data_IF_816808130381
#
_entry.id   IF_816808130381
#
_cell.length_a   1.000
_cell.length_b   1.000
_cell.length_c   1.000
_cell.angle_alpha   90.00
_cell.angle_beta   90.00
_cell.angle_gamma   90.00
#
_symmetry.space_group_name_H-M   'P 1'
#
loop_
_entity.id
_entity.type
_entity.pdbx_description
1 polymer ?
2 non-polymer ?
#
# COMPACT_ATOMS: atom_id res chain seq x y z
N UNK A 13 -25.55 -11.70 -0.02
CA UNK A 13 -24.27 -12.21 0.46
C UNK A 13 -23.50 -12.87 -0.68
N UNK A 14 -24.22 -13.27 -1.73
CA UNK A 14 -23.56 -13.85 -2.90
C UNK A 14 -22.65 -12.86 -3.62
N UNK A 15 -23.07 -11.62 -3.91
CA UNK A 15 -22.07 -10.64 -4.38
C UNK A 15 -20.97 -10.41 -3.36
N UNK A 16 -21.32 -10.44 -2.07
CA UNK A 16 -20.32 -10.28 -1.03
C UNK A 16 -19.30 -11.41 -1.07
N UNK A 17 -19.75 -12.66 -1.23
CA UNK A 17 -18.81 -13.77 -1.22
C UNK A 17 -17.99 -13.80 -2.50
N UNK A 18 -18.57 -13.40 -3.64
CA UNK A 18 -17.75 -13.31 -4.85
C UNK A 18 -16.68 -12.24 -4.70
N UNK A 19 -17.05 -11.07 -4.15
CA UNK A 19 -16.06 -10.02 -3.94
C UNK A 19 -14.99 -10.45 -2.95
N UNK A 20 -15.41 -11.15 -1.89
CA UNK A 20 -14.46 -11.64 -0.89
C UNK A 20 -13.46 -12.62 -1.51
N UNK A 21 -13.95 -13.57 -2.30
CA UNK A 21 -13.05 -14.58 -2.86
C UNK A 21 -12.18 -13.99 -3.97
N UNK A 22 -12.72 -13.05 -4.74
CA UNK A 22 -11.91 -12.34 -5.73
C UNK A 22 -10.79 -11.56 -5.05
N UNK A 23 -11.11 -10.85 -3.96
CA UNK A 23 -10.08 -10.13 -3.24
C UNK A 23 -9.04 -11.06 -2.65
N UNK A 24 -9.48 -12.22 -2.15
CA UNK A 24 -8.53 -13.18 -1.58
C UNK A 24 -7.58 -13.69 -2.66
N UNK A 25 -8.10 -14.07 -3.82
CA UNK A 25 -7.22 -14.59 -4.85
C UNK A 25 -6.46 -13.51 -5.61
N UNK A 26 -6.83 -12.25 -5.46
CA UNK A 26 -6.07 -11.18 -6.09
C UNK A 26 -5.02 -10.57 -5.17
N UNK A 27 -5.23 -10.62 -3.86
CA UNK A 27 -4.28 -10.08 -2.91
C UNK A 27 -3.36 -11.13 -2.32
N UNK A 28 -3.55 -12.41 -2.65
CA UNK A 28 -2.63 -13.47 -2.23
C UNK A 28 -1.61 -13.61 -3.36
N UNK A 29 -0.56 -12.80 -3.28
CA UNK A 29 0.49 -12.78 -4.31
C UNK A 29 1.82 -13.09 -3.66
N UNK A 30 2.37 -14.29 -3.84
CA UNK A 30 3.69 -14.59 -3.27
C UNK A 30 4.82 -13.79 -3.90
N UNK A 31 4.61 -13.17 -5.06
CA UNK A 31 5.66 -12.43 -5.74
C UNK A 31 5.84 -11.01 -5.21
N UNK A 32 5.02 -10.58 -4.26
CA UNK A 32 5.17 -9.24 -3.73
C UNK A 32 6.39 -9.09 -2.81
N UNK A 33 6.66 -10.00 -1.84
CA UNK A 33 7.88 -9.83 -1.03
C UNK A 33 9.15 -9.93 -1.85
N UNK A 34 9.31 -11.03 -2.58
CA UNK A 34 10.51 -11.26 -3.39
C UNK A 34 10.30 -10.66 -4.79
N UNK A 35 10.23 -9.34 -4.83
CA UNK A 35 10.15 -8.65 -6.11
C UNK A 35 11.53 -8.21 -6.59
N UNK A 36 12.17 -7.32 -5.83
CA UNK A 36 13.50 -6.81 -6.16
C UNK A 36 14.55 -7.92 -6.08
N UNK A 37 14.55 -8.82 -5.07
CA UNK A 37 15.45 -9.98 -5.16
C UNK A 37 15.23 -10.81 -6.42
N UNK A 38 13.98 -10.91 -6.87
CA UNK A 38 13.72 -11.54 -8.16
C UNK A 38 14.12 -10.63 -9.31
N UNK A 39 13.81 -9.33 -9.20
CA UNK A 39 14.16 -8.40 -10.25
C UNK A 39 15.67 -8.26 -10.40
N UNK A 40 16.39 -8.20 -9.29
CA UNK A 40 17.84 -8.05 -9.32
C UNK A 40 18.59 -9.37 -9.32
N UNK A 41 17.87 -10.49 -9.37
CA UNK A 41 18.49 -11.80 -9.30
C UNK A 41 19.05 -12.24 -10.63
N UNK A 42 19.46 -13.52 -10.71
CA UNK A 42 20.02 -14.03 -11.97
C UNK A 42 19.01 -14.12 -13.10
N UNK A 43 17.72 -14.04 -12.81
CA UNK A 43 16.70 -14.22 -13.85
C UNK A 43 16.68 -13.04 -14.82
N UNK A 44 17.06 -11.84 -14.38
CA UNK A 44 16.91 -10.67 -15.23
C UNK A 44 18.09 -9.70 -15.23
N UNK A 45 19.03 -9.81 -14.28
CA UNK A 45 20.24 -9.00 -14.25
C UNK A 45 19.92 -7.50 -14.26
N UNK A 46 19.24 -7.07 -13.20
CA UNK A 46 18.89 -5.66 -13.01
C UNK A 46 19.66 -5.14 -11.81
N UNK A 47 20.56 -4.19 -12.05
CA UNK A 47 21.32 -3.62 -10.94
C UNK A 47 20.41 -2.74 -10.08
N UNK A 48 20.82 -2.56 -8.83
CA UNK A 48 19.98 -1.86 -7.87
C UNK A 48 19.76 -0.40 -8.25
N UNK A 49 20.80 0.25 -8.77
CA UNK A 49 20.71 1.68 -9.10
C UNK A 49 19.66 1.92 -10.18
N UNK A 50 19.66 1.09 -11.24
CA UNK A 50 18.72 1.31 -12.32
C UNK A 50 17.29 0.99 -11.89
N UNK A 51 17.10 -0.03 -11.06
CA UNK A 51 15.78 -0.29 -10.48
C UNK A 51 15.29 0.93 -9.73
N UNK A 52 16.05 1.36 -8.72
CA UNK A 52 15.62 2.44 -7.83
C UNK A 52 15.37 3.73 -8.59
N UNK A 53 16.22 4.07 -9.56
CA UNK A 53 16.16 5.38 -10.19
C UNK A 53 15.35 5.44 -11.47
N UNK A 54 14.96 4.31 -12.06
CA UNK A 54 14.05 4.45 -13.19
C UNK A 54 12.80 3.61 -13.08
N UNK A 55 12.87 2.41 -12.52
CA UNK A 55 11.73 1.51 -12.61
C UNK A 55 10.66 1.89 -11.61
N UNK A 56 11.03 2.19 -10.37
CA UNK A 56 10.04 2.41 -9.32
C UNK A 56 9.38 3.80 -9.31
N UNK A 57 10.08 4.91 -9.61
CA UNK A 57 9.36 6.20 -9.65
C UNK A 57 8.19 6.25 -10.62
N UNK A 58 8.29 5.56 -11.77
CA UNK A 58 7.19 5.62 -12.73
C UNK A 58 5.96 4.90 -12.17
N UNK A 59 6.12 4.05 -11.16
CA UNK A 59 4.96 3.45 -10.51
C UNK A 59 4.08 4.51 -9.88
N UNK A 60 4.66 5.37 -9.04
CA UNK A 60 3.85 6.40 -8.40
C UNK A 60 3.48 7.49 -9.40
N UNK A 61 4.30 7.71 -10.44
CA UNK A 61 3.92 8.65 -11.49
C UNK A 61 2.62 8.21 -12.17
N UNK A 62 2.60 6.96 -12.64
CA UNK A 62 1.40 6.43 -13.29
C UNK A 62 0.25 6.28 -12.31
N UNK A 63 0.54 6.00 -11.04
CA UNK A 63 -0.52 5.88 -10.05
C UNK A 63 -1.24 7.21 -9.83
N UNK A 64 -0.48 8.30 -9.75
CA UNK A 64 -1.12 9.62 -9.73
C UNK A 64 -1.84 9.89 -11.04
N UNK A 65 -1.25 9.52 -12.17
CA UNK A 65 -1.87 9.84 -13.46
C UNK A 65 -3.21 9.13 -13.60
N UNK A 66 -3.31 7.91 -13.09
CA UNK A 66 -4.49 7.08 -13.26
C UNK A 66 -5.40 7.07 -12.04
N UNK A 67 -5.04 7.76 -10.95
CA UNK A 67 -5.91 7.77 -9.77
C UNK A 67 -7.17 8.60 -10.00
N UNK A 68 -7.02 9.78 -10.62
CA UNK A 68 -8.19 10.63 -10.82
C UNK A 68 -9.12 10.12 -11.92
N UNK A 69 -8.65 9.75 -13.12
CA UNK A 69 -9.60 9.24 -14.13
C UNK A 69 -10.34 7.98 -13.71
N UNK A 70 -9.65 7.04 -13.06
CA UNK A 70 -10.31 5.82 -12.62
C UNK A 70 -11.38 6.14 -11.58
N UNK A 71 -11.03 6.99 -10.61
CA UNK A 71 -11.98 7.33 -9.55
C UNK A 71 -13.16 8.15 -10.08
N UNK A 72 -12.96 8.92 -11.15
CA UNK A 72 -14.06 9.74 -11.66
C UNK A 72 -14.92 8.98 -12.66
N UNK A 73 -14.38 7.94 -13.30
CA UNK A 73 -15.17 7.17 -14.26
C UNK A 73 -15.71 5.86 -13.70
N UNK A 74 -15.30 5.46 -12.49
CA UNK A 74 -15.81 4.21 -11.92
C UNK A 74 -17.31 4.25 -11.61
N UNK A 75 -17.92 5.43 -11.51
CA UNK A 75 -19.36 5.51 -11.38
C UNK A 75 -20.07 5.68 -12.72
N UNK A 76 -19.44 6.36 -13.67
CA UNK A 76 -20.01 6.48 -15.01
C UNK A 76 -20.10 5.13 -15.68
N UNK A 77 -19.06 4.31 -15.56
CA UNK A 77 -19.06 2.99 -16.19
C UNK A 77 -19.51 1.91 -15.22
N UNK A 78 -19.91 2.29 -14.00
CA UNK A 78 -20.34 1.39 -12.93
C UNK A 78 -19.16 0.56 -12.41
N UNK A 79 -19.34 -0.09 -11.28
CA UNK A 79 -18.19 -0.54 -10.50
C UNK A 79 -17.56 -1.81 -11.06
N UNK A 80 -18.38 -2.75 -11.55
CA UNK A 80 -17.86 -4.04 -12.02
C UNK A 80 -16.86 -3.94 -13.17
N UNK A 81 -17.08 -3.11 -14.20
CA UNK A 81 -16.08 -3.01 -15.27
C UNK A 81 -14.71 -2.57 -14.79
N UNK A 82 -14.62 -1.70 -13.79
CA UNK A 82 -13.30 -1.29 -13.31
C UNK A 82 -12.65 -2.43 -12.54
N UNK A 83 -13.43 -3.26 -11.86
CA UNK A 83 -12.86 -4.44 -11.20
C UNK A 83 -12.33 -5.43 -12.25
N UNK A 84 -13.08 -5.63 -13.33
CA UNK A 84 -12.60 -6.54 -14.36
C UNK A 84 -11.38 -5.95 -15.07
N UNK A 85 -11.31 -4.62 -15.16
CA UNK A 85 -10.12 -3.95 -15.66
C UNK A 85 -8.93 -4.12 -14.72
N UNK A 86 -9.17 -4.12 -13.41
CA UNK A 86 -8.12 -4.43 -12.45
C UNK A 86 -7.63 -5.87 -12.63
N UNK A 87 -8.54 -6.81 -12.87
CA UNK A 87 -8.12 -8.17 -13.13
C UNK A 87 -7.29 -8.30 -14.39
N UNK A 88 -7.71 -7.65 -15.47
CA UNK A 88 -6.93 -7.64 -16.71
C UNK A 88 -5.58 -6.99 -16.48
N UNK A 89 -5.54 -5.92 -15.67
CA UNK A 89 -4.29 -5.24 -15.39
C UNK A 89 -3.36 -6.12 -14.56
N UNK A 90 -3.89 -6.87 -13.61
CA UNK A 90 -3.10 -7.88 -12.91
C UNK A 90 -2.50 -8.88 -13.88
N UNK A 91 -3.34 -9.37 -14.81
CA UNK A 91 -2.88 -10.38 -15.78
C UNK A 91 -1.73 -9.83 -16.60
N UNK A 92 -1.90 -8.65 -17.17
CA UNK A 92 -0.88 -8.08 -18.05
C UNK A 92 0.36 -7.70 -17.24
N UNK A 93 0.18 -7.19 -16.02
CA UNK A 93 1.30 -6.82 -15.17
C UNK A 93 2.18 -8.02 -14.86
N UNK A 94 1.55 -9.12 -14.46
CA UNK A 94 2.35 -10.30 -14.15
C UNK A 94 2.86 -11.02 -15.38
N UNK A 95 2.19 -10.87 -16.53
CA UNK A 95 2.75 -11.39 -17.78
C UNK A 95 4.02 -10.64 -18.15
N UNK A 96 4.02 -9.31 -17.99
CA UNK A 96 5.23 -8.54 -18.24
C UNK A 96 6.32 -8.88 -17.23
N UNK A 97 5.94 -9.07 -15.96
CA UNK A 97 6.94 -9.43 -14.95
C UNK A 97 7.56 -10.79 -15.24
N UNK A 98 6.76 -11.76 -15.69
CA UNK A 98 7.26 -13.10 -15.88
C UNK A 98 8.12 -13.22 -17.14
N UNK A 99 7.70 -12.57 -18.23
CA UNK A 99 8.32 -12.77 -19.53
C UNK A 99 9.09 -11.57 -20.05
N UNK A 100 8.62 -10.36 -19.78
CA UNK A 100 9.28 -9.19 -20.33
C UNK A 100 10.65 -8.95 -19.72
N UNK A 101 11.52 -8.30 -20.50
CA UNK A 101 12.87 -8.02 -20.06
C UNK A 101 13.29 -6.63 -20.52
N UNK A 102 14.28 -6.08 -19.83
CA UNK A 102 14.78 -4.75 -20.11
C UNK A 102 14.46 -3.77 -19.02
N UNK A 103 14.46 -2.49 -19.39
CA UNK A 103 14.10 -1.41 -18.49
C UNK A 103 12.81 -0.71 -18.92
N UNK A 104 12.60 -0.54 -20.23
CA UNK A 104 11.33 0.01 -20.71
C UNK A 104 10.18 -0.93 -20.42
N UNK A 105 10.43 -2.24 -20.49
CA UNK A 105 9.42 -3.21 -20.08
C UNK A 105 9.10 -3.07 -18.60
N UNK A 106 10.13 -2.84 -17.77
CA UNK A 106 9.90 -2.67 -16.35
C UNK A 106 9.33 -1.30 -15.99
N UNK A 107 9.34 -0.34 -16.90
CA UNK A 107 8.55 0.86 -16.71
C UNK A 107 7.11 0.67 -17.13
N UNK A 108 6.87 -0.11 -18.18
CA UNK A 108 5.51 -0.42 -18.62
C UNK A 108 4.79 -1.25 -17.55
N UNK A 109 5.49 -2.20 -16.94
CA UNK A 109 4.84 -3.02 -15.91
C UNK A 109 4.48 -2.16 -14.70
N UNK A 110 5.30 -1.16 -14.37
CA UNK A 110 4.94 -0.27 -13.28
C UNK A 110 3.79 0.64 -13.65
N UNK A 111 3.73 1.05 -14.92
CA UNK A 111 2.57 1.82 -15.37
C UNK A 111 1.29 1.02 -15.22
N UNK A 112 1.34 -0.28 -15.52
CA UNK A 112 0.15 -1.11 -15.34
C UNK A 112 -0.15 -1.35 -13.87
N UNK A 113 0.88 -1.52 -13.04
CA UNK A 113 0.65 -1.74 -11.61
C UNK A 113 0.10 -0.48 -10.94
N UNK A 114 0.38 0.69 -11.49
CA UNK A 114 -0.26 1.90 -11.00
C UNK A 114 -1.77 1.82 -11.12
N UNK A 115 -2.26 1.39 -12.27
CA UNK A 115 -3.70 1.22 -12.45
C UNK A 115 -4.22 0.04 -11.64
N UNK A 116 -3.39 -0.99 -11.45
CA UNK A 116 -3.73 -2.11 -10.58
C UNK A 116 -4.07 -1.61 -9.18
N UNK A 117 -3.20 -0.78 -8.60
CA UNK A 117 -3.45 -0.26 -7.27
C UNK A 117 -4.44 0.90 -7.26
N UNK A 118 -4.69 1.54 -8.40
CA UNK A 118 -5.66 2.62 -8.47
C UNK A 118 -7.09 2.12 -8.58
N UNK A 119 -7.31 0.90 -9.09
CA UNK A 119 -8.65 0.35 -9.18
C UNK A 119 -9.15 -0.21 -7.86
N UNK A 120 -8.33 -0.17 -6.81
CA UNK A 120 -8.76 -0.64 -5.50
C UNK A 120 -9.90 0.20 -4.94
N UNK A 121 -9.94 1.50 -5.26
CA UNK A 121 -11.04 2.34 -4.79
C UNK A 121 -12.36 1.87 -5.39
N UNK A 122 -12.36 1.51 -6.67
CA UNK A 122 -13.57 1.00 -7.30
C UNK A 122 -13.93 -0.38 -6.77
N UNK A 123 -12.92 -1.23 -6.53
CA UNK A 123 -13.20 -2.52 -5.91
C UNK A 123 -13.87 -2.35 -4.55
N UNK A 124 -13.43 -1.36 -3.78
CA UNK A 124 -13.98 -1.17 -2.45
C UNK A 124 -15.33 -0.48 -2.48
N UNK A 125 -15.57 0.37 -3.48
CA UNK A 125 -16.83 1.09 -3.61
C UNK A 125 -17.91 0.29 -4.33
N UNK A 126 -17.56 -0.86 -4.93
CA UNK A 126 -18.58 -1.71 -5.52
C UNK A 126 -19.57 -2.20 -4.47
N UNK A 127 -19.07 -2.55 -3.28
CA UNK A 127 -19.90 -3.16 -2.25
C UNK A 127 -20.94 -2.21 -1.70
N UNK A 128 -20.88 -0.92 -2.06
CA UNK A 128 -21.91 0.02 -1.66
C UNK A 128 -23.26 -0.33 -2.28
N UNK A 129 -23.24 -1.01 -3.43
CA UNK A 129 -24.45 -1.26 -4.20
C UNK A 129 -25.00 -2.66 -4.05
N UNK A 130 -24.46 -3.48 -3.15
CA UNK A 130 -24.91 -4.85 -3.01
C UNK A 130 -25.58 -5.14 -1.66
N UNK A 131 -25.16 -4.46 -0.59
CA UNK A 131 -25.76 -4.74 0.72
C UNK A 131 -25.89 -3.48 1.56
N UNK A 132 -27.13 -3.00 1.72
CA UNK A 132 -27.57 -1.96 2.66
C UNK A 132 -26.98 -0.58 2.36
N UNK A 133 -27.71 0.49 2.65
CA UNK A 133 -27.14 1.84 2.55
C UNK A 133 -26.36 2.27 3.78
N UNK A 134 -26.43 1.50 4.88
CA UNK A 134 -25.77 1.87 6.12
C UNK A 134 -24.75 0.85 6.61
N UNK A 135 -24.84 -0.42 6.19
CA UNK A 135 -23.89 -1.44 6.59
C UNK A 135 -22.63 -1.45 5.71
N UNK A 136 -22.32 -0.31 5.10
CA UNK A 136 -21.10 -0.19 4.30
C UNK A 136 -19.85 -0.47 5.15
N UNK A 137 -19.84 0.03 6.39
CA UNK A 137 -18.63 -0.05 7.22
C UNK A 137 -18.28 -1.50 7.56
N UNK A 138 -19.29 -2.31 7.92
CA UNK A 138 -19.01 -3.67 8.37
C UNK A 138 -18.52 -4.54 7.21
N UNK A 139 -19.18 -4.47 6.06
CA UNK A 139 -18.78 -5.30 4.94
C UNK A 139 -17.44 -4.83 4.36
N UNK A 140 -17.19 -3.52 4.38
CA UNK A 140 -15.89 -3.02 3.94
C UNK A 140 -14.79 -3.45 4.88
N UNK A 141 -15.07 -3.47 6.20
CA UNK A 141 -14.10 -4.02 7.13
C UNK A 141 -13.85 -5.50 6.91
N UNK A 142 -14.90 -6.25 6.59
CA UNK A 142 -14.73 -7.66 6.27
C UNK A 142 -13.85 -7.85 5.03
N UNK A 143 -14.09 -7.05 3.99
CA UNK A 143 -13.27 -7.14 2.79
C UNK A 143 -11.83 -6.73 3.04
N UNK A 144 -11.62 -5.70 3.87
CA UNK A 144 -10.27 -5.31 4.24
C UNK A 144 -9.56 -6.42 4.99
N UNK A 145 -10.26 -7.06 5.94
CA UNK A 145 -9.67 -8.18 6.67
C UNK A 145 -9.33 -9.31 5.72
N UNK A 146 -10.20 -9.57 4.75
CA UNK A 146 -9.95 -10.64 3.78
C UNK A 146 -8.72 -10.34 2.94
N UNK A 147 -8.58 -9.09 2.48
CA UNK A 147 -7.42 -8.74 1.67
C UNK A 147 -6.12 -8.81 2.48
N UNK A 148 -6.13 -8.32 3.72
CA UNK A 148 -4.92 -8.40 4.54
C UNK A 148 -4.58 -9.84 4.90
N UNK A 149 -5.60 -10.67 5.16
CA UNK A 149 -5.34 -12.09 5.40
C UNK A 149 -4.80 -12.78 4.17
N UNK A 150 -5.29 -12.40 2.99
CA UNK A 150 -4.75 -12.95 1.74
C UNK A 150 -3.30 -12.55 1.56
N UNK A 151 -2.97 -11.29 1.84
CA UNK A 151 -1.58 -10.84 1.74
C UNK A 151 -0.68 -11.58 2.72
N UNK A 152 -1.15 -11.75 3.96
CA UNK A 152 -0.38 -12.49 4.96
C UNK A 152 -0.18 -13.94 4.54
N UNK A 153 -1.23 -14.58 4.04
CA UNK A 153 -1.13 -15.96 3.60
C UNK A 153 -0.18 -16.09 2.41
N UNK A 154 -0.23 -15.13 1.48
CA UNK A 154 0.67 -15.15 0.35
C UNK A 154 2.12 -14.97 0.76
N UNK A 155 2.37 -14.06 1.71
CA UNK A 155 3.75 -13.86 2.17
C UNK A 155 4.26 -15.07 2.92
N UNK A 156 3.41 -15.68 3.77
CA UNK A 156 3.81 -16.91 4.46
C UNK A 156 4.09 -18.01 3.45
N UNK A 157 3.25 -18.13 2.43
CA UNK A 157 3.46 -19.13 1.38
C UNK A 157 4.79 -18.89 0.66
N UNK A 158 5.06 -17.65 0.28
CA UNK A 158 6.30 -17.35 -0.44
C UNK A 158 7.52 -17.68 0.39
N UNK A 159 7.54 -17.21 1.64
CA UNK A 159 8.71 -17.46 2.49
C UNK A 159 8.86 -18.95 2.78
N UNK A 160 7.77 -19.65 3.05
CA UNK A 160 7.84 -21.07 3.35
C UNK A 160 8.33 -21.86 2.14
N UNK A 161 7.85 -21.52 0.95
CA UNK A 161 8.29 -22.22 -0.26
C UNK A 161 9.77 -21.97 -0.52
N UNK A 162 10.21 -20.71 -0.44
CA UNK A 162 11.61 -20.41 -0.70
C UNK A 162 12.51 -21.04 0.35
N UNK A 163 12.05 -21.10 1.60
CA UNK A 163 12.89 -21.65 2.66
C UNK A 163 12.99 -23.17 2.57
N UNK A 164 11.85 -23.87 2.62
CA UNK A 164 11.88 -25.32 2.66
C UNK A 164 11.94 -25.94 1.27
N UNK A 165 11.03 -25.53 0.37
CA UNK A 165 10.99 -26.12 -0.96
C UNK A 165 12.19 -25.73 -1.82
N UNK A 166 12.82 -24.61 -1.51
CA UNK A 166 13.93 -24.05 -2.30
C UNK A 166 13.50 -23.90 -3.76
N UNK A 167 12.47 -23.08 -3.95
CA UNK A 167 11.76 -22.98 -5.21
C UNK A 167 12.06 -21.64 -5.84
N UNK A 168 12.38 -21.65 -7.14
CA UNK A 168 12.87 -20.47 -7.82
C UNK A 168 11.81 -19.37 -7.88
N UNK A 169 12.29 -18.13 -7.93
CA UNK A 169 11.38 -16.99 -7.96
C UNK A 169 10.56 -16.93 -9.24
N UNK A 170 11.03 -17.56 -10.32
CA UNK A 170 10.23 -17.60 -11.54
C UNK A 170 8.95 -18.41 -11.32
N UNK A 171 9.07 -19.58 -10.70
CA UNK A 171 7.89 -20.39 -10.43
C UNK A 171 6.99 -19.75 -9.38
N UNK A 172 7.57 -19.03 -8.43
CA UNK A 172 6.76 -18.30 -7.46
C UNK A 172 5.99 -17.16 -8.14
N UNK A 173 6.61 -16.47 -9.07
CA UNK A 173 5.90 -15.48 -9.87
C UNK A 173 4.82 -16.14 -10.73
N UNK A 174 5.07 -17.35 -11.21
CA UNK A 174 4.05 -18.12 -11.92
C UNK A 174 2.86 -18.39 -11.01
N UNK A 175 3.12 -18.75 -9.74
CA UNK A 175 2.05 -18.97 -8.77
C UNK A 175 1.24 -17.71 -8.58
N UNK A 176 1.91 -16.56 -8.46
CA UNK A 176 1.18 -15.30 -8.29
C UNK A 176 0.34 -14.98 -9.53
N UNK A 177 0.88 -15.25 -10.73
CA UNK A 177 0.09 -15.05 -11.95
C UNK A 177 -1.11 -15.97 -11.98
N UNK A 178 -0.96 -17.22 -11.57
CA UNK A 178 -2.10 -18.13 -11.52
C UNK A 178 -3.14 -17.65 -10.52
N UNK A 179 -2.71 -17.12 -9.38
CA UNK A 179 -3.63 -16.61 -8.38
C UNK A 179 -4.43 -15.43 -8.93
N UNK A 180 -3.75 -14.46 -9.56
CA UNK A 180 -4.50 -13.35 -10.13
C UNK A 180 -5.34 -13.79 -11.32
N UNK A 181 -4.96 -14.88 -11.99
CA UNK A 181 -5.78 -15.42 -13.07
C UNK A 181 -7.10 -15.97 -12.54
N UNK A 182 -7.02 -16.75 -11.45
CA UNK A 182 -8.24 -17.27 -10.83
C UNK A 182 -9.07 -16.12 -10.26
N UNK A 183 -8.41 -15.09 -9.73
CA UNK A 183 -9.14 -13.92 -9.26
C UNK A 183 -9.90 -13.22 -10.37
N UNK A 184 -9.26 -13.05 -11.53
CA UNK A 184 -9.97 -12.46 -12.67
C UNK A 184 -11.10 -13.35 -13.14
N UNK A 185 -10.88 -14.67 -13.15
CA UNK A 185 -11.91 -15.60 -13.61
C UNK A 185 -13.11 -15.60 -12.66
N UNK A 186 -12.88 -15.31 -11.37
CA UNK A 186 -13.95 -15.19 -10.40
C UNK A 186 -14.45 -13.74 -10.30
N UNK A 187 -14.34 -12.96 -11.37
CA UNK A 187 -14.77 -11.57 -11.35
C UNK A 187 -15.47 -11.13 -12.63
N UNK A 188 -15.79 -12.06 -13.55
CA UNK A 188 -16.59 -11.70 -14.70
C UNK A 188 -18.08 -11.80 -14.39
N UNK A 189 -18.50 -12.93 -13.81
CA UNK A 189 -19.88 -13.13 -13.38
C UNK A 189 -20.11 -12.57 -11.98
N UNK A 190 -19.71 -11.32 -11.82
CA UNK A 190 -19.95 -10.43 -10.69
C UNK A 190 -21.24 -9.67 -10.94
N UNK A 191 -22.17 -9.62 -9.97
CA UNK A 191 -23.44 -8.94 -10.21
C UNK A 191 -23.29 -7.46 -10.54
N UNK A 192 -23.62 -7.08 -11.77
CA UNK A 192 -23.41 -5.72 -12.23
C UNK A 192 -24.31 -4.76 -11.46
N UNK A 193 -23.78 -3.65 -10.94
CA UNK A 193 -24.61 -2.76 -10.12
C UNK A 193 -25.70 -2.08 -10.92
N UNK A 194 -26.89 -2.03 -10.33
CA UNK A 194 -27.93 -1.12 -10.77
C UNK A 194 -27.94 0.16 -9.95
N UNK A 195 -27.31 0.15 -8.79
CA UNK A 195 -27.23 1.31 -7.91
C UNK A 195 -25.90 2.02 -8.13
N UNK A 196 -25.97 3.27 -8.58
CA UNK A 196 -24.80 4.11 -8.75
C UNK A 196 -24.79 5.19 -7.68
N UNK A 197 -23.63 5.45 -7.10
CA UNK A 197 -23.52 6.44 -6.03
C UNK A 197 -23.89 7.83 -6.54
N UNK A 198 -23.32 8.23 -7.68
CA UNK A 198 -23.70 9.48 -8.32
C UNK A 198 -23.29 9.41 -9.79
N UNK A 199 -23.88 10.32 -10.58
CA UNK A 199 -23.64 10.36 -12.02
C UNK A 199 -22.76 11.55 -12.42
N UNK A 200 -23.16 12.75 -12.04
CA UNK A 200 -22.40 13.96 -12.35
C UNK A 200 -21.91 14.68 -11.10
N UNK A 201 -21.98 14.04 -9.94
CA UNK A 201 -21.54 14.61 -8.66
C UNK A 201 -22.23 15.94 -8.36
N UNK A 275 -14.27 21.40 9.25
CA UNK A 275 -14.21 21.81 10.65
C UNK A 275 -12.77 22.01 11.12
N UNK A 276 -12.61 22.23 12.42
CA UNK A 276 -11.26 22.36 12.99
C UNK A 276 -10.46 21.08 12.84
N UNK A 277 -11.13 19.93 12.98
CA UNK A 277 -10.46 18.64 12.87
C UNK A 277 -10.42 18.10 11.46
N UNK A 278 -11.36 18.49 10.60
CA UNK A 278 -11.48 17.89 9.27
C UNK A 278 -10.23 18.14 8.43
N UNK A 279 -9.95 19.41 8.11
CA UNK A 279 -8.83 19.73 7.24
C UNK A 279 -7.50 19.39 7.90
N UNK A 280 -7.40 19.62 9.21
CA UNK A 280 -6.19 19.28 9.95
C UNK A 280 -5.88 17.79 9.84
N UNK A 281 -6.87 16.95 10.11
CA UNK A 281 -6.60 15.53 10.17
C UNK A 281 -6.45 14.96 8.77
N UNK A 282 -7.10 15.58 7.79
CA UNK A 282 -6.91 15.20 6.39
C UNK A 282 -5.49 15.50 5.92
N UNK A 283 -4.96 16.67 6.26
CA UNK A 283 -3.57 16.97 5.94
C UNK A 283 -2.63 16.00 6.63
N UNK A 284 -2.92 15.66 7.89
CA UNK A 284 -2.10 14.69 8.60
C UNK A 284 -2.12 13.34 7.91
N UNK A 285 -3.31 12.87 7.52
CA UNK A 285 -3.44 11.58 6.85
C UNK A 285 -2.71 11.58 5.51
N UNK A 286 -2.83 12.67 4.75
CA UNK A 286 -2.15 12.75 3.46
C UNK A 286 -0.64 12.68 3.63
N UNK A 287 -0.09 13.43 4.59
CA UNK A 287 1.35 13.39 4.85
C UNK A 287 1.79 11.99 5.26
N UNK A 288 1.07 11.38 6.20
CA UNK A 288 1.47 10.08 6.72
C UNK A 288 1.40 9.01 5.63
N UNK A 289 0.35 9.02 4.81
CA UNK A 289 0.24 7.98 3.80
C UNK A 289 1.17 8.23 2.62
N UNK A 290 1.53 9.49 2.34
CA UNK A 290 2.56 9.74 1.34
C UNK A 290 3.90 9.19 1.80
N UNK A 291 4.25 9.45 3.06
CA UNK A 291 5.46 8.87 3.61
C UNK A 291 5.44 7.36 3.60
N UNK A 292 4.28 6.78 3.91
CA UNK A 292 4.19 5.31 3.95
C UNK A 292 4.26 4.70 2.57
N UNK A 293 3.61 5.31 1.58
CA UNK A 293 3.69 4.77 0.22
C UNK A 293 5.08 4.93 -0.36
N UNK A 294 5.82 5.96 0.05
CA UNK A 294 7.19 6.08 -0.43
C UNK A 294 8.13 5.11 0.28
N UNK A 295 7.93 4.88 1.58
CA UNK A 295 8.79 3.93 2.28
C UNK A 295 8.49 2.49 1.88
N UNK A 296 7.22 2.17 1.58
CA UNK A 296 6.84 0.81 1.24
C UNK A 296 7.45 0.40 -0.09
N UNK A 297 7.74 1.36 -0.95
CA UNK A 297 8.32 1.10 -2.26
C UNK A 297 9.81 0.78 -2.19
N UNK A 298 10.49 1.10 -1.09
CA UNK A 298 11.94 1.01 -1.01
C UNK A 298 12.48 0.24 0.19
N UNK A 299 11.62 -0.20 1.11
CA UNK A 299 12.09 -1.06 2.19
C UNK A 299 12.73 -2.33 1.63
N UNK A 300 12.16 -2.88 0.56
CA UNK A 300 12.73 -4.08 -0.04
C UNK A 300 14.11 -3.81 -0.64
N UNK A 301 14.30 -2.63 -1.25
CA UNK A 301 15.59 -2.30 -1.83
C UNK A 301 16.64 -2.14 -0.74
N UNK A 302 16.29 -1.51 0.39
CA UNK A 302 17.27 -1.50 1.48
C UNK A 302 17.44 -2.90 2.08
N UNK A 303 16.40 -3.72 2.03
CA UNK A 303 16.52 -5.08 2.57
C UNK A 303 17.60 -5.86 1.85
N UNK A 304 17.60 -5.81 0.51
CA UNK A 304 18.68 -6.52 -0.16
C UNK A 304 19.93 -5.66 -0.33
N UNK A 305 19.90 -4.38 0.08
CA UNK A 305 21.13 -3.60 0.12
C UNK A 305 21.96 -3.94 1.36
N UNK A 306 21.33 -3.94 2.54
CA UNK A 306 22.06 -4.20 3.78
C UNK A 306 22.69 -5.58 3.79
N UNK A 307 21.94 -6.58 3.33
CA UNK A 307 22.45 -7.93 3.15
C UNK A 307 22.10 -8.36 1.74
N UNK A 308 23.08 -8.78 0.93
CA UNK A 308 22.78 -9.14 -0.46
C UNK A 308 21.84 -10.33 -0.55
N UNK A 309 20.95 -10.29 -1.54
CA UNK A 309 20.03 -11.38 -1.78
C UNK A 309 20.66 -12.53 -2.56
N UNK A 310 21.86 -12.32 -3.12
CA UNK A 310 22.50 -13.38 -3.88
C UNK A 310 23.04 -14.48 -2.97
N UNK A 311 23.48 -14.11 -1.76
CA UNK A 311 24.07 -15.04 -0.82
C UNK A 311 23.54 -14.77 0.58
N UNK A 312 23.93 -15.62 1.52
CA UNK A 312 23.64 -15.47 2.95
C UNK A 312 22.15 -15.47 3.26
N UNK A 313 21.32 -16.01 2.35
CA UNK A 313 19.87 -16.16 2.52
C UNK A 313 19.16 -14.83 2.70
N UNK A 314 17.82 -14.87 2.77
CA UNK A 314 17.01 -13.67 2.92
C UNK A 314 15.65 -14.08 3.47
N UNK A 315 15.06 -13.21 4.28
CA UNK A 315 13.85 -13.53 5.03
C UNK A 315 12.76 -12.49 4.77
N UNK A 316 12.52 -12.19 3.50
CA UNK A 316 11.59 -11.13 3.14
C UNK A 316 10.13 -11.52 3.42
N UNK A 317 9.75 -12.72 3.02
CA UNK A 317 8.34 -13.09 3.07
C UNK A 317 7.79 -13.19 4.47
N UNK A 318 8.53 -13.84 5.38
CA UNK A 318 8.06 -13.95 6.75
C UNK A 318 7.98 -12.60 7.43
N UNK A 319 8.97 -11.73 7.16
CA UNK A 319 8.96 -10.39 7.75
C UNK A 319 7.77 -9.59 7.24
N UNK A 320 7.47 -9.68 5.95
CA UNK A 320 6.32 -8.98 5.40
C UNK A 320 5.01 -9.52 5.98
N UNK A 321 4.91 -10.84 6.14
CA UNK A 321 3.71 -11.43 6.72
C UNK A 321 3.52 -10.98 8.15
N UNK A 322 4.58 -11.02 8.96
CA UNK A 322 4.49 -10.58 10.35
C UNK A 322 4.17 -9.10 10.43
N UNK A 323 4.72 -8.31 9.51
CA UNK A 323 4.49 -6.86 9.52
C UNK A 323 3.04 -6.53 9.20
N UNK A 324 2.46 -7.18 8.19
CA UNK A 324 1.06 -6.91 7.87
C UNK A 324 0.12 -7.51 8.91
N UNK A 325 0.52 -8.63 9.54
CA UNK A 325 -0.27 -9.14 10.65
C UNK A 325 -0.26 -8.17 11.83
N UNK A 326 0.91 -7.57 12.11
CA UNK A 326 0.98 -6.56 13.15
C UNK A 326 0.17 -5.32 12.83
N UNK A 327 0.18 -4.91 11.57
CA UNK A 327 -0.67 -3.80 11.17
C UNK A 327 -2.15 -4.11 11.34
N UNK A 328 -2.56 -5.32 10.97
CA UNK A 328 -3.95 -5.72 11.13
C UNK A 328 -4.36 -5.77 12.59
N UNK A 329 -3.50 -6.33 13.45
CA UNK A 329 -3.87 -6.41 14.86
C UNK A 329 -3.84 -5.03 15.50
N UNK A 330 -2.98 -4.13 15.02
CA UNK A 330 -3.00 -2.76 15.52
C UNK A 330 -4.30 -2.05 15.14
N UNK A 331 -4.75 -2.23 13.90
CA UNK A 331 -6.03 -1.65 13.48
C UNK A 331 -7.18 -2.21 14.30
N UNK A 332 -7.19 -3.53 14.48
CA UNK A 332 -8.26 -4.16 15.26
C UNK A 332 -8.22 -3.75 16.72
N UNK A 333 -7.01 -3.49 17.27
CA UNK A 333 -6.91 -3.08 18.66
C UNK A 333 -7.38 -1.64 18.83
N UNK A 334 -7.07 -0.76 17.88
CA UNK A 334 -7.56 0.61 17.97
C UNK A 334 -9.08 0.63 17.85
N UNK A 335 -9.63 -0.15 16.90
CA UNK A 335 -11.08 -0.22 16.78
C UNK A 335 -11.76 -0.87 17.98
N UNK A 336 -11.10 -1.84 18.61
CA UNK A 336 -11.71 -2.61 19.68
C UNK A 336 -11.77 -1.82 20.99
N UNK A 337 -10.74 -1.03 21.27
CA UNK A 337 -10.68 -0.33 22.55
C UNK A 337 -11.70 0.80 22.57
N UNK A 338 -12.38 0.94 23.71
CA UNK A 338 -13.38 1.98 23.90
C UNK A 338 -12.77 3.08 24.77
N UNK A 339 -12.42 4.20 24.14
CA UNK A 339 -11.79 5.32 24.84
C UNK A 339 -12.14 6.60 24.09
N UNK A 340 -12.20 7.70 24.83
CA UNK A 340 -12.52 9.01 24.25
C UNK A 340 -11.24 9.57 23.64
N UNK A 341 -11.10 9.42 22.33
CA UNK A 341 -9.90 9.89 21.65
C UNK A 341 -9.83 11.40 21.57
N UNK A 342 -10.97 12.08 21.42
CA UNK A 342 -10.96 13.52 21.22
C UNK A 342 -10.53 14.29 22.45
N UNK A 343 -10.49 13.66 23.63
CA UNK A 343 -10.00 14.35 24.82
C UNK A 343 -8.54 14.73 24.66
N UNK A 344 -7.69 13.76 24.31
CA UNK A 344 -6.30 14.04 23.96
C UNK A 344 -5.83 12.91 23.03
N UNK A 345 -5.85 13.20 21.73
CA UNK A 345 -5.35 12.26 20.75
C UNK A 345 -4.06 12.76 20.15
N UNK A 346 -3.83 14.07 20.26
CA UNK A 346 -2.63 14.67 19.71
C UNK A 346 -1.36 14.12 20.38
N UNK A 347 -1.39 13.94 21.70
CA UNK A 347 -0.24 13.39 22.39
C UNK A 347 0.00 11.94 22.01
N UNK A 348 -1.06 11.12 22.08
CA UNK A 348 -0.96 9.70 21.79
C UNK A 348 -0.67 9.43 20.32
N UNK A 349 -0.80 10.42 19.44
CA UNK A 349 -0.45 10.26 18.04
C UNK A 349 0.89 10.89 17.68
N UNK A 350 1.30 11.95 18.36
CA UNK A 350 2.67 12.44 18.20
C UNK A 350 3.67 11.43 18.75
N UNK A 351 3.33 10.71 19.83
CA UNK A 351 4.24 9.70 20.37
C UNK A 351 4.26 8.47 19.46
N UNK A 352 3.35 8.41 18.48
CA UNK A 352 3.43 7.36 17.47
C UNK A 352 4.18 7.82 16.23
N UNK A 353 4.00 9.09 15.83
CA UNK A 353 4.80 9.64 14.75
C UNK A 353 6.29 9.67 15.11
N UNK A 354 6.59 9.96 16.38
CA UNK A 354 7.97 9.92 16.85
C UNK A 354 8.53 8.50 16.76
N UNK A 355 7.71 7.50 17.12
CA UNK A 355 8.15 6.12 17.02
C UNK A 355 8.37 5.73 15.55
N UNK A 356 7.52 6.24 14.65
CA UNK A 356 7.72 6.00 13.23
C UNK A 356 9.05 6.58 12.76
N UNK A 357 9.35 7.81 13.17
CA UNK A 357 10.62 8.43 12.80
C UNK A 357 11.81 7.66 13.38
N UNK A 358 11.69 7.22 14.63
CA UNK A 358 12.75 6.44 15.23
C UNK A 358 12.98 5.10 14.54
N UNK A 359 11.89 4.46 14.10
CA UNK A 359 12.01 3.22 13.35
C UNK A 359 12.70 3.45 12.01
N UNK A 360 12.37 4.56 11.34
CA UNK A 360 13.05 4.88 10.08
C UNK A 360 14.54 5.15 10.30
N UNK A 361 14.89 5.86 11.37
CA UNK A 361 16.29 6.09 11.66
C UNK A 361 16.99 4.79 12.05
N UNK A 362 16.26 3.86 12.67
CA UNK A 362 16.83 2.55 12.94
C UNK A 362 17.06 1.77 11.66
N UNK A 363 16.16 1.92 10.68
CA UNK A 363 16.41 1.38 9.35
C UNK A 363 17.71 1.93 8.77
N UNK A 364 17.86 3.26 8.79
CA UNK A 364 18.97 3.87 8.07
C UNK A 364 20.31 3.63 8.76
N UNK A 365 20.36 3.78 10.08
CA UNK A 365 21.63 3.81 10.79
C UNK A 365 22.14 2.44 11.21
N UNK A 366 21.34 1.38 11.06
CA UNK A 366 21.79 0.07 11.51
C UNK A 366 22.84 -0.50 10.58
N UNK A 367 23.58 -1.48 11.09
CA UNK A 367 24.48 -2.28 10.27
C UNK A 367 23.93 -3.68 9.99
N UNK A 368 23.14 -4.22 10.91
CA UNK A 368 22.56 -5.54 10.73
C UNK A 368 21.33 -5.47 9.83
N UNK A 369 20.74 -6.64 9.57
CA UNK A 369 19.49 -6.72 8.84
C UNK A 369 18.32 -7.14 9.73
N UNK A 370 18.59 -7.88 10.81
CA UNK A 370 17.54 -8.19 11.77
C UNK A 370 17.00 -6.93 12.41
N UNK A 371 17.88 -5.97 12.69
CA UNK A 371 17.44 -4.68 13.21
C UNK A 371 16.55 -3.95 12.21
N UNK A 372 16.87 -4.05 10.91
CA UNK A 372 16.03 -3.42 9.90
C UNK A 372 14.68 -4.09 9.80
N UNK A 373 14.63 -5.42 9.91
CA UNK A 373 13.36 -6.13 9.89
C UNK A 373 12.50 -5.75 11.09
N UNK A 374 13.11 -5.67 12.28
CA UNK A 374 12.38 -5.23 13.46
C UNK A 374 11.90 -3.79 13.31
N UNK A 375 12.73 -2.94 12.71
CA UNK A 375 12.32 -1.57 12.45
C UNK A 375 11.14 -1.49 11.51
N UNK A 376 11.11 -2.34 10.48
CA UNK A 376 9.95 -2.39 9.59
C UNK A 376 8.70 -2.83 10.33
N UNK A 377 8.83 -3.86 11.18
CA UNK A 377 7.70 -4.30 11.99
C UNK A 377 7.16 -3.16 12.83
N UNK A 378 8.05 -2.49 13.57
CA UNK A 378 7.65 -1.41 14.47
C UNK A 378 7.03 -0.27 13.68
N UNK A 379 7.63 0.09 12.54
CA UNK A 379 7.14 1.22 11.77
C UNK A 379 5.76 0.95 11.22
N UNK A 380 5.54 -0.21 10.60
CA UNK A 380 4.22 -0.43 10.00
C UNK A 380 3.15 -0.62 11.06
N UNK A 381 3.49 -1.24 12.20
CA UNK A 381 2.50 -1.32 13.28
C UNK A 381 2.13 0.06 13.80
N UNK A 382 3.12 0.91 14.07
CA UNK A 382 2.85 2.23 14.59
C UNK A 382 2.23 3.16 13.56
N UNK A 383 2.37 2.85 12.27
CA UNK A 383 1.70 3.63 11.25
C UNK A 383 0.25 3.19 11.06
N UNK A 384 -0.02 1.89 11.14
CA UNK A 384 -1.40 1.43 11.07
C UNK A 384 -2.19 1.90 12.29
N UNK A 385 -1.54 2.02 13.45
CA UNK A 385 -2.21 2.66 14.59
C UNK A 385 -2.68 4.07 14.23
N UNK A 386 -1.76 4.87 13.66
CA UNK A 386 -2.08 6.24 13.30
C UNK A 386 -3.19 6.31 12.27
N UNK A 387 -3.15 5.44 11.27
CA UNK A 387 -4.16 5.49 10.20
C UNK A 387 -5.51 5.03 10.72
N UNK A 388 -5.54 4.01 11.56
CA UNK A 388 -6.82 3.56 12.10
C UNK A 388 -7.44 4.63 12.97
N UNK A 389 -6.61 5.33 13.76
CA UNK A 389 -7.11 6.47 14.52
C UNK A 389 -7.64 7.56 13.59
N UNK A 390 -6.89 7.87 12.53
CA UNK A 390 -7.28 8.95 11.63
C UNK A 390 -8.58 8.64 10.90
N UNK A 391 -8.75 7.40 10.46
CA UNK A 391 -10.01 7.06 9.81
C UNK A 391 -11.13 6.98 10.83
N UNK A 392 -10.81 6.69 12.10
CA UNK A 392 -11.84 6.71 13.14
C UNK A 392 -12.40 8.10 13.35
N UNK A 393 -11.54 9.12 13.45
CA UNK A 393 -12.09 10.47 13.66
C UNK A 393 -12.69 11.04 12.38
N UNK A 394 -12.12 10.70 11.22
CA UNK A 394 -12.60 11.34 9.99
C UNK A 394 -13.87 10.64 9.49
N UNK A 395 -14.10 9.39 9.91
CA UNK A 395 -15.28 8.67 9.45
C UNK A 395 -16.55 9.16 10.13
N UNK A 396 -16.48 9.39 11.45
CA UNK A 396 -17.69 9.71 12.21
C UNK A 396 -18.19 11.11 11.94
N UNK A 397 -17.36 11.98 11.36
CA UNK A 397 -17.79 13.36 11.10
C UNK A 397 -18.76 13.43 9.92
N UNK A 398 -18.51 12.65 8.87
CA UNK A 398 -19.17 12.85 7.59
C UNK A 398 -19.91 11.58 7.18
N UNK A 399 -20.91 11.76 6.33
CA UNK A 399 -21.81 10.68 5.93
C UNK A 399 -21.08 9.64 5.09
N UNK A 400 -21.68 8.45 5.00
CA UNK A 400 -21.10 7.34 4.26
C UNK A 400 -21.07 7.63 2.76
N UNK A 401 -22.07 8.35 2.25
CA UNK A 401 -22.17 8.57 0.80
C UNK A 401 -20.97 9.35 0.28
N UNK A 402 -20.56 10.41 0.98
CA UNK A 402 -19.38 11.18 0.59
C UNK A 402 -18.15 10.78 1.39
N UNK A 403 -18.25 9.74 2.22
CA UNK A 403 -17.08 9.21 2.91
C UNK A 403 -16.04 8.73 1.91
N UNK A 404 -16.48 8.08 0.83
CA UNK A 404 -15.55 7.67 -0.22
C UNK A 404 -15.00 8.88 -0.98
N UNK A 405 -15.81 9.93 -1.15
CA UNK A 405 -15.33 11.12 -1.85
C UNK A 405 -14.26 11.85 -1.04
N UNK A 406 -14.37 11.82 0.29
CA UNK A 406 -13.35 12.42 1.14
C UNK A 406 -12.00 11.74 0.92
N UNK A 407 -12.00 10.40 0.92
CA UNK A 407 -10.77 9.68 0.64
C UNK A 407 -10.28 9.91 -0.79
N UNK A 408 -11.21 10.04 -1.74
CA UNK A 408 -10.82 10.30 -3.11
C UNK A 408 -10.13 11.65 -3.28
N UNK A 409 -10.59 12.67 -2.56
CA UNK A 409 -9.92 13.98 -2.63
C UNK A 409 -8.73 14.08 -1.68
N UNK A 410 -8.59 13.14 -0.74
CA UNK A 410 -7.43 13.13 0.16
C UNK A 410 -6.23 12.39 -0.46
N UNK A 411 -6.47 11.21 -1.03
CA UNK A 411 -5.38 10.43 -1.59
C UNK A 411 -4.81 11.08 -2.84
N UNK A 412 -5.58 11.91 -3.54
CA UNK A 412 -5.00 12.66 -4.65
C UNK A 412 -3.95 13.65 -4.16
N UNK A 413 -4.26 14.37 -3.09
CA UNK A 413 -3.29 15.29 -2.49
C UNK A 413 -2.09 14.51 -1.97
N UNK A 414 -2.35 13.34 -1.38
CA UNK A 414 -1.27 12.50 -0.87
C UNK A 414 -0.33 12.07 -2.01
N UNK A 415 -0.88 11.69 -3.15
CA UNK A 415 -0.03 11.30 -4.27
C UNK A 415 0.67 12.49 -4.92
N UNK A 416 0.07 13.67 -4.90
CA UNK A 416 0.80 14.86 -5.35
C UNK A 416 2.03 15.06 -4.48
N UNK A 417 1.83 15.01 -3.16
CA UNK A 417 2.95 15.15 -2.22
C UNK A 417 4.01 14.09 -2.49
N UNK A 418 3.58 12.85 -2.72
CA UNK A 418 4.53 11.78 -2.99
C UNK A 418 5.27 11.98 -4.30
N UNK A 419 4.63 12.55 -5.33
CA UNK A 419 5.34 12.73 -6.60
C UNK A 419 6.37 13.86 -6.52
N UNK A 420 6.06 14.97 -5.83
CA UNK A 420 7.15 15.92 -5.57
C UNK A 420 8.27 15.27 -4.74
N UNK A 421 7.89 14.49 -3.71
CA UNK A 421 8.88 13.81 -2.90
C UNK A 421 9.77 12.90 -3.76
N UNK A 422 9.18 12.23 -4.73
CA UNK A 422 9.92 11.33 -5.61
C UNK A 422 10.80 12.09 -6.59
N UNK A 423 10.26 13.15 -7.23
CA UNK A 423 11.03 13.82 -8.27
C UNK A 423 12.23 14.55 -7.69
N UNK A 424 12.17 15.04 -6.45
CA UNK A 424 13.39 15.59 -5.85
C UNK A 424 14.24 14.50 -5.22
N UNK A 425 13.64 13.61 -4.42
CA UNK A 425 14.45 12.70 -3.61
C UNK A 425 15.09 11.60 -4.45
N UNK A 426 14.29 10.79 -5.13
CA UNK A 426 14.79 9.53 -5.67
C UNK A 426 14.91 9.52 -7.19
N UNK A 427 14.22 10.40 -7.91
CA UNK A 427 14.26 10.36 -9.36
C UNK A 427 15.65 10.71 -9.89
N UNK A 428 15.99 10.11 -11.04
CA UNK A 428 17.30 10.36 -11.65
C UNK A 428 17.44 11.80 -12.09
N UNK A 429 16.39 12.39 -12.67
CA UNK A 429 16.47 13.77 -13.14
C UNK A 429 16.46 14.78 -12.01
N UNK A 430 16.17 14.36 -10.79
CA UNK A 430 16.17 15.27 -9.66
C UNK A 430 17.52 15.35 -8.98
N UNK A 431 17.58 14.87 -7.73
CA UNK A 431 18.82 14.87 -6.98
C UNK A 431 19.50 13.50 -6.94
N UNK A 432 18.81 12.44 -7.37
CA UNK A 432 19.41 11.11 -7.57
C UNK A 432 19.99 10.56 -6.27
N UNK A 433 19.19 10.53 -5.22
CA UNK A 433 19.64 9.94 -3.96
C UNK A 433 19.51 8.43 -4.02
N UNK A 434 20.57 7.68 -3.74
CA UNK A 434 20.42 6.22 -3.59
C UNK A 434 19.68 5.88 -2.32
N UNK A 435 19.36 4.59 -2.19
CA UNK A 435 18.63 4.11 -1.02
C UNK A 435 19.47 4.24 0.26
N UNK A 436 20.79 4.29 0.13
CA UNK A 436 21.65 4.43 1.31
C UNK A 436 21.38 5.73 2.05
N UNK A 437 21.22 6.83 1.31
CA UNK A 437 21.08 8.15 1.93
C UNK A 437 19.65 8.60 1.67
N UNK A 438 18.73 7.65 1.64
CA UNK A 438 17.32 7.95 1.40
C UNK A 438 16.45 7.82 2.64
N UNK A 439 16.72 6.83 3.50
CA UNK A 439 15.97 6.70 4.72
C UNK A 439 16.30 7.78 5.74
N UNK A 440 17.47 8.41 5.63
CA UNK A 440 17.71 9.60 6.43
C UNK A 440 16.73 10.71 6.05
N UNK A 441 16.48 10.89 4.75
CA UNK A 441 15.52 11.88 4.30
C UNK A 441 14.11 11.48 4.69
N UNK A 442 13.80 10.18 4.63
CA UNK A 442 12.47 9.73 5.04
C UNK A 442 12.24 9.96 6.54
N UNK A 443 13.24 9.65 7.37
CA UNK A 443 13.13 9.93 8.79
C UNK A 443 13.06 11.40 9.09
N UNK A 444 13.78 12.23 8.32
CA UNK A 444 13.67 13.67 8.46
C UNK A 444 12.27 14.15 8.10
N UNK A 445 11.66 13.56 7.08
CA UNK A 445 10.28 13.87 6.73
C UNK A 445 9.34 13.55 7.88
N UNK A 446 9.44 12.34 8.43
CA UNK A 446 8.58 11.94 9.53
C UNK A 446 8.85 12.72 10.81
N UNK A 447 10.06 13.28 10.96
CA UNK A 447 10.36 14.11 12.10
C UNK A 447 9.86 15.53 11.91
N UNK A 448 9.90 16.04 10.67
CA UNK A 448 9.38 17.38 10.40
C UNK A 448 7.87 17.41 10.56
N UNK A 449 7.19 16.32 10.17
CA UNK A 449 5.74 16.25 10.36
C UNK A 449 5.40 16.32 11.84
N UNK A 450 6.12 15.55 12.66
CA UNK A 450 5.89 15.58 14.10
C UNK A 450 6.26 16.92 14.70
N UNK A 451 7.30 17.58 14.18
CA UNK A 451 7.66 18.90 14.66
C UNK A 451 6.59 19.94 14.36
N UNK A 452 5.99 19.85 13.18
CA UNK A 452 4.86 20.73 12.86
C UNK A 452 3.69 20.44 13.79
N UNK A 453 3.44 19.16 14.09
CA UNK A 453 2.38 18.81 15.03
C UNK A 453 2.64 19.42 16.41
N UNK A 454 3.86 19.31 16.90
CA UNK A 454 4.20 19.85 18.21
C UNK A 454 4.14 21.38 18.21
N UNK A 455 4.48 22.01 17.07
CA UNK A 455 4.33 23.44 16.95
C UNK A 455 2.86 23.85 17.02
N UNK A 456 1.98 23.07 16.40
CA UNK A 456 0.55 23.36 16.46
C UNK A 456 0.01 23.25 17.88
N UNK A 457 0.60 22.38 18.71
CA UNK A 457 0.18 22.27 20.10
C UNK A 457 0.60 23.49 20.91
N UNK A 458 1.71 24.12 20.55
CA UNK A 458 2.23 25.29 21.27
C UNK A 458 1.72 26.61 20.68
N UNK A 459 0.53 26.60 20.07
CA UNK A 459 -0.02 27.83 19.50
C UNK A 459 -0.32 28.86 20.58
N UNK A 460 -0.85 28.41 21.72
CA UNK A 460 -1.14 29.33 22.82
C UNK A 460 0.16 29.84 23.44
N UNK A 461 1.15 28.98 23.59
CA UNK A 461 2.43 29.35 24.18
C UNK A 461 3.20 30.32 23.29
X LIG B 1 4.76 -4.88 -9.73
X LIG B 1 6.22 -0.69 -7.80
X LIG B 1 7.23 -4.04 -3.18
X LIG B 1 7.28 -4.66 0.09
X LIG B 1 6.06 -3.98 0.24
X LIG B 1 5.12 -4.47 -0.85
X LIG B 1 4.23 -1.71 -3.51
X LIG B 1 3.75 -2.48 -2.17
X LIG B 1 4.99 -3.46 -1.98
X LIG B 1 5.93 -3.27 -3.02
X LIG B 1 5.46 -2.22 -3.94
X LIG B 1 6.17 -1.76 -5.12
X LIG B 1 5.82 -2.07 -7.60
X LIG B 1 5.50 -2.81 -8.65
X LIG B 1 5.13 -4.07 -8.49
X LIG B 1 5.09 -4.62 -7.30
X LIG B 1 5.40 -3.93 -6.21
X LIG B 1 5.79 -2.60 -6.32
#
# INVERSE_FOLDING_TARGET
MDCYRTSLSSSWIYPTVILCLFGFFSMMRPSEPFLIPYLSGPDKNLTSAEITNEIFPVWTYSYLVLLLPVFVLTDYVRYKPVIILQGISFIITWLLLLFGQGVKTMQVVEFFYGMVTAAEVAYYAYIYSVVSPEHYQRVSGYCRSVTLAAYTAGSVLAQLLVSLANMSYFYLNVISLASVSVAFLFSLFLPMPKKSMFFHAKPSREIKKSSSVNPVLEETHEGEAPGCEEQKPTSEILSTSGKLNKGQLNSLKPSNVTVDVFVQWFQDLKECYSSKRLFYWSLWWAFATAGFNQVLNYVQILWDYKAPSQDSSIYNGAVEAIATFGGAVAAFAVGYVKVNWDLLGELALVVFSVVNAGSLFLMHYTANIWACYAGYLIFKSSYMLLITIAVFQIAVNLNVERYALVFGINTFIALVIQTIMTVIVVDQRGLNLPVSIQFLVYGSYFAVIAGIFLMRSMYITYSTKSQKDVQSPAPSENPDVSHPEEESNIIMSTKL
VIB CM2 N4A CM4 O1 C7 C6 C2 S1 C5 C4 N3 C7A C4A N3A C2A N1A C6A C5A
#
